data_IF_763503701929
#
_entry.id   IF_763503701929
#
_cell.length_a   1.000
_cell.length_b   1.000
_cell.length_c   1.000
_cell.angle_alpha   90.00
_cell.angle_beta   90.00
_cell.angle_gamma   90.00
#
_symmetry.space_group_name_H-M   'P 1'
#
loop_
_entity.id
_entity.type
_entity.pdbx_description
1 polymer ?
#
# COMPACT_ATOMS: atom_id res chain seq x y z
N UNK A 1 19.39 13.87 -10.26
CA UNK A 1 17.83 13.34 -9.33
C UNK A 1 17.89 11.91 -9.18
N UNK A 2 18.15 11.78 -7.75
CA UNK A 2 17.51 10.05 -7.41
C UNK A 2 16.29 10.13 -7.54
N UNK A 3 15.92 9.21 -7.87
CA UNK A 3 14.76 8.57 -8.36
C UNK A 3 14.27 7.80 -6.94
N UNK A 4 13.31 8.03 -5.67
CA UNK A 4 13.26 7.35 -4.59
C UNK A 4 12.95 5.97 -5.43
N UNK A 5 13.74 4.68 -4.31
CA UNK A 5 13.87 3.79 -4.59
C UNK A 5 11.85 2.97 -5.00
N UNK A 6 11.68 2.89 -6.28
CA UNK A 6 10.70 2.12 -6.15
C UNK A 6 10.78 0.68 -5.72
N UNK A 7 9.64 0.77 -4.65
CA UNK A 7 9.32 -0.19 -3.84
C UNK A 7 8.11 -1.22 -4.16
N UNK A 8 8.35 -2.51 -4.32
CA UNK A 8 7.47 -3.62 -4.85
C UNK A 8 7.48 -4.49 -3.86
N UNK A 9 6.07 -4.78 -3.52
CA UNK A 9 5.83 -5.94 -2.74
C UNK A 9 4.56 -6.92 -2.88
N UNK A 10 4.26 -8.41 -3.70
CA UNK A 10 3.67 -8.91 -4.10
C UNK A 10 2.55 -9.57 -2.67
N UNK A 11 1.25 -9.00 -2.63
CA UNK A 11 0.34 -9.63 -1.68
C UNK A 11 0.09 -10.58 -1.42
N UNK A 12 -0.22 -11.64 -2.55
CA UNK A 12 -0.50 -12.41 -2.55
C UNK A 12 0.35 -12.97 -4.12
N UNK A 13 0.38 -14.34 -4.75
CA UNK A 13 0.92 -14.63 -6.06
C UNK A 13 -0.02 -14.08 -7.38
N UNK A 14 -1.04 -13.47 -7.17
CA UNK A 14 -1.83 -12.64 -8.47
C UNK A 14 -1.79 -11.81 -8.10
N UNK A 15 -1.30 -10.28 -6.73
CA UNK A 15 -1.41 -9.14 -6.84
C UNK A 15 -0.26 -8.81 -6.00
N UNK A 16 -0.04 -7.82 -6.68
CA UNK A 16 1.36 -6.63 -6.50
C UNK A 16 0.95 -4.97 -5.94
N UNK A 17 1.38 -5.39 -4.68
CA UNK A 17 1.65 -3.22 -4.56
C UNK A 17 3.04 -2.50 -5.20
N UNK A 18 2.49 -1.51 -5.61
CA UNK A 18 3.85 -0.98 -6.04
C UNK A 18 4.23 0.39 -5.49
N UNK A 19 4.63 0.90 -5.26
CA UNK A 19 4.58 2.44 -4.39
C UNK A 19 6.24 2.97 -5.18
N UNK A 20 6.04 4.34 -6.11
CA UNK A 20 7.11 5.14 -6.03
C UNK A 20 7.80 6.54 -5.72
N UNK A 21 6.88 6.43 -4.72
CA UNK A 21 7.00 7.82 -3.76
C UNK A 21 6.07 8.91 -3.53
N UNK A 22 4.99 8.66 -4.83
CA UNK A 22 3.98 9.51 -5.24
C UNK A 22 2.68 8.71 -5.46
N UNK A 23 2.24 7.45 -6.34
CA UNK A 23 1.48 6.69 -6.00
C UNK A 23 1.78 5.59 -5.57
N UNK A 24 0.54 5.21 -5.01
CA UNK A 24 0.29 3.78 -4.87
C UNK A 24 -0.63 3.06 -5.61
N UNK A 25 0.41 2.00 -6.64
CA UNK A 25 -0.96 1.13 -7.45
C UNK A 25 -0.86 -0.27 -6.60
N UNK A 26 -2.15 -0.75 -7.01
CA UNK A 26 -2.02 -2.22 -6.63
C UNK A 26 -2.59 -3.08 -7.96
N UNK A 27 -1.85 -3.80 -8.34
CA UNK A 27 -1.79 -4.86 -9.34
C UNK A 27 -2.45 -5.78 -9.24
N UNK A 28 -3.81 -6.08 -9.25
CA UNK A 28 -4.64 -8.05 -9.12
C UNK A 28 -4.67 -8.57 -10.38
N UNK A 29 -5.30 -9.43 -10.21
CA UNK A 29 -5.42 -10.28 -11.17
C UNK A 29 -6.02 -9.74 -13.01
N UNK A 30 -7.35 -9.17 -12.51
CA UNK A 30 -7.83 -8.55 -13.64
C UNK A 30 -7.72 -6.81 -13.88
N UNK A 31 -7.50 -6.39 -12.80
CA UNK A 31 -8.08 -4.93 -12.11
C UNK A 31 -6.58 -4.02 -12.16
N UNK A 32 -6.28 -2.72 -11.67
CA UNK A 32 -5.45 -2.22 -10.99
C UNK A 32 -6.32 -1.03 -10.38
N UNK A 33 -5.44 -0.82 -9.37
CA UNK A 33 -6.20 0.78 -8.33
C UNK A 33 -5.15 1.57 -7.86
N UNK A 34 -5.20 3.00 -8.04
CA UNK A 34 -4.02 3.65 -8.50
C UNK A 34 -4.48 5.24 -7.10
N UNK A 35 -3.45 4.89 -5.71
CA UNK A 35 -4.06 5.77 -5.14
C UNK A 35 -2.59 7.37 -5.10
N UNK A 36 -2.77 8.21 -5.20
CA UNK A 36 -2.18 9.39 -5.09
C UNK A 36 -1.74 9.80 -3.25
N UNK A 37 -0.24 10.57 -3.26
CA UNK A 37 -0.20 10.01 -1.84
C UNK A 37 -0.62 10.99 -0.92
N UNK A 38 -1.26 12.60 -1.89
CA UNK A 38 -2.21 13.03 -0.90
C UNK A 38 -3.57 13.17 -0.94
N UNK A 39 -4.06 11.49 -1.41
CA UNK A 39 -5.06 11.13 -0.72
C UNK A 39 -5.32 10.30 0.36
N UNK A 40 -3.83 10.40 0.73
CA UNK A 40 -3.23 9.90 2.44
C UNK A 40 -3.67 7.99 2.42
N UNK A 41 -3.31 7.43 1.36
CA UNK A 41 -3.57 6.32 1.48
C UNK A 41 -3.01 5.42 2.60
N UNK A 42 -3.96 4.83 3.60
CA UNK A 42 -3.44 4.14 4.65
C UNK A 42 -4.00 2.74 4.14
N UNK A 43 -2.53 1.35 4.98
CA UNK A 43 -3.21 0.45 4.92
C UNK A 43 -2.87 -0.94 6.24
N UNK A 44 -4.56 -0.70 6.48
CA UNK A 44 -4.86 -1.66 7.48
C UNK A 44 -4.55 -3.03 7.41
N UNK A 45 -3.81 -4.00 8.19
CA UNK A 45 -4.24 -6.08 8.28
C UNK A 45 -5.15 -6.00 9.21
N UNK A 46 -6.13 -7.03 8.63
CA UNK A 46 -6.94 -8.14 9.70
C UNK A 46 -6.40 -9.15 9.51
N UNK A 47 -6.32 -9.62 10.87
CA UNK A 47 -5.33 -11.45 11.11
C UNK A 47 -6.60 -11.98 11.31
N UNK A 48 -7.18 -13.48 10.58
CA UNK A 48 -8.26 -14.30 11.50
C UNK A 48 -8.36 -15.17 10.25
N UNK A 49 -9.70 -15.97 10.06
CA UNK A 49 -9.64 -16.95 8.83
C UNK A 49 -9.48 -16.08 7.48
N UNK A 50 -9.42 -14.82 7.22
CA UNK A 50 -9.59 -14.70 6.22
C UNK A 50 -8.44 -13.17 6.04
N UNK A 51 -7.45 -13.19 5.69
CA UNK A 51 -6.15 -12.36 5.79
C UNK A 51 -6.42 -11.08 4.98
N UNK A 52 -6.93 -9.57 5.43
CA UNK A 52 -7.39 -8.91 4.59
C UNK A 52 -6.59 -7.57 4.79
N UNK A 53 -5.80 -7.07 3.49
CA UNK A 53 -5.58 -5.78 3.87
C UNK A 53 -6.11 -4.81 3.10
N UNK A 54 -6.76 -3.94 4.08
CA UNK A 54 -7.59 -2.76 3.54
C UNK A 54 -7.04 -1.18 3.17
N UNK A 55 -7.18 -0.82 2.14
CA UNK A 55 -6.47 0.79 1.59
C UNK A 55 -7.83 1.15 2.04
N UNK A 56 -7.53 2.61 2.65
CA UNK A 56 -8.26 3.73 3.07
C UNK A 56 -7.97 4.81 2.52
N UNK A 57 -8.87 5.45 1.68
CA UNK A 57 -7.88 7.29 1.57
C UNK A 57 -8.91 8.29 2.80
N UNK A 58 -8.46 9.33 2.79
CA UNK A 58 -8.75 10.46 3.40
C UNK A 58 -10.66 10.57 2.80
N UNK A 59 -10.55 10.55 1.82
CA UNK A 59 -11.89 11.11 0.95
C UNK A 59 -12.32 9.96 1.04
N UNK A 60 -12.59 8.84 2.36
CA UNK A 60 -13.17 7.94 2.11
C UNK A 60 -13.26 6.52 1.14
N UNK A 61 -12.45 6.76 -0.04
CA UNK A 61 -12.02 5.67 -0.81
C UNK A 61 -11.15 4.20 0.28
N UNK A 62 -12.42 3.22 0.01
CA UNK A 62 -11.81 2.20 0.33
C UNK A 62 -11.65 0.61 -0.39
N UNK A 63 -10.51 -0.08 -0.34
CA UNK A 63 -10.06 -1.07 -1.33
C UNK A 63 -9.66 -2.07 -0.74
N UNK A 64 -10.11 -3.17 -0.21
CA UNK A 64 -10.21 -4.44 0.14
C UNK A 64 -9.75 -6.05 -0.62
N UNK A 65 -7.97 -6.38 -0.14
CA UNK A 65 -7.64 -7.89 -0.95
C UNK A 65 -7.23 -8.24 -0.21
N UNK A 66 -7.64 -9.76 -0.47
CA UNK A 66 -6.50 -10.96 0.27
C UNK A 66 -4.72 -11.01 0.40
N UNK A 67 -4.32 -11.02 1.52
CA UNK A 67 -2.66 -11.44 1.66
C UNK A 67 -2.21 -12.61 2.17
N UNK A 68 -1.25 -13.06 1.36
CA UNK A 68 -0.51 -14.36 1.99
C UNK A 68 0.48 -14.08 2.83
N UNK A 69 0.08 -15.04 4.38
CA UNK A 69 0.02 -14.89 5.62
C UNK A 69 2.01 -14.91 6.07
N UNK A 70 2.98 -15.01 4.98
CA UNK A 70 3.82 -15.26 5.02
C UNK A 70 4.66 -13.70 4.78
N UNK A 71 3.71 -13.26 3.70
CA UNK A 71 4.22 -12.33 3.45
C UNK A 71 4.14 -11.03 4.52
N UNK A 72 3.02 -11.31 5.32
CA UNK A 72 3.42 -10.10 6.41
C UNK A 72 3.98 -8.99 7.02
N UNK A 73 5.18 -9.71 7.13
CA UNK A 73 6.35 -8.54 7.64
C UNK A 73 6.19 -7.66 6.14
N UNK A 74 7.08 -8.23 4.95
CA UNK A 74 7.50 -6.94 3.85
C UNK A 74 6.04 -5.82 3.80
N UNK A 75 4.77 -6.42 3.69
CA UNK A 75 3.65 -5.74 3.51
C UNK A 75 3.69 -4.54 4.53
N UNK A 76 3.86 -5.08 6.21
CA UNK A 76 3.76 -3.83 7.12
C UNK A 76 5.04 -3.16 6.57
N UNK A 77 6.31 -3.75 6.06
CA UNK A 77 7.41 -2.55 6.17
C UNK A 77 6.56 -1.81 5.13
N UNK A 78 5.68 -1.94 3.70
CA UNK A 78 5.52 -1.29 3.15
C UNK A 78 4.61 -0.14 3.63
N UNK A 79 4.04 -0.78 3.82
CA UNK A 79 2.90 0.23 4.71
C UNK A 79 3.64 1.62 5.47
N UNK A 80 4.56 1.13 6.06
CA UNK A 80 5.61 2.13 6.94
C UNK A 80 6.49 2.88 6.38
N UNK A 81 7.05 2.36 4.93
CA UNK A 81 7.33 3.30 4.39
C UNK A 81 6.16 4.54 3.47
N UNK A 82 5.02 4.31 3.23
CA UNK A 82 4.61 4.89 2.29
C UNK A 82 3.93 5.79 3.43
N UNK A 83 3.39 5.64 4.70
CA UNK A 83 3.27 6.11 5.90
C UNK A 83 4.12 7.51 6.01
N UNK A 84 5.31 7.10 6.24
CA UNK A 84 6.77 7.96 6.50
C UNK A 84 6.64 9.04 5.26
N UNK A 85 5.91 8.64 4.03
CA UNK A 85 5.99 9.66 2.50
C UNK A 85 4.99 10.72 2.84
N UNK A 86 3.85 9.84 2.96
CA UNK A 86 2.45 10.28 3.80
C UNK A 86 2.24 11.58 4.26
N UNK A 87 3.49 11.32 5.23
CA UNK A 87 3.30 12.33 6.56
C UNK A 87 4.58 13.85 5.72
N UNK A 88 4.02 15.29 5.64
CA UNK A 88 5.37 15.98 4.96
C UNK A 88 6.01 16.05 6.38
N UNK A 89 6.93 16.29 6.02
CA UNK A 89 8.14 16.71 7.59
C UNK A 89 7.23 18.09 7.84
N UNK A 90 7.25 17.47 10.03
CA UNK A 90 6.57 19.23 10.22
C UNK A 90 7.38 20.19 10.27
N UNK A 91 8.36 20.57 9.41
CA UNK A 91 9.17 22.02 9.52
C UNK A 91 9.34 23.20 8.58
N UNK A 92 7.86 24.12 8.61
CA UNK A 92 8.30 24.90 8.28
C UNK A 92 7.17 26.34 8.95
#
# INVERSE_FOLDING_TARGET
MTQPPFLEVPATDSVLLSFDGRVLEVFGYADAARYHVWEEPRLQFRTGRLRRLTITTKHGRSHSLLYDAHRLPDLQMFAERLESTARPDPEH
#
